data_IF_781133073891
#
_entry.id   IF_781133073891
#
_cell.length_a   1.000
_cell.length_b   1.000
_cell.length_c   1.000
_cell.angle_alpha   90.00
_cell.angle_beta   90.00
_cell.angle_gamma   90.00
#
_symmetry.space_group_name_H-M   'P 1'
#
loop_
_entity.id
_entity.type
_entity.pdbx_description
1 polymer ?
#
# COMPACT_ATOMS: atom_id res chain seq x y z
N UNK A 1 5.43 6.80 -21.09
CA UNK A 1 5.82 5.40 -21.54
C UNK A 1 4.78 4.50 -20.99
N UNK A 2 4.10 3.73 -21.62
CA UNK A 2 2.95 2.98 -21.19
C UNK A 2 3.71 1.52 -20.29
N UNK A 3 3.44 1.58 -18.57
CA UNK A 3 4.31 0.37 -17.98
C UNK A 3 3.67 -0.68 -18.60
N UNK A 4 4.09 -1.90 -18.87
CA UNK A 4 3.74 -3.17 -19.80
C UNK A 4 3.03 -3.81 -18.84
N UNK A 5 2.09 -4.16 -19.10
CA UNK A 5 0.95 -5.07 -18.57
C UNK A 5 1.19 -6.06 -17.72
N UNK A 6 1.57 -5.35 -16.35
CA UNK A 6 2.56 -7.25 -15.63
C UNK A 6 1.52 -8.77 -15.78
N UNK A 7 2.29 -9.57 -16.29
CA UNK A 7 0.93 -10.92 -16.80
C UNK A 7 0.45 -11.16 -15.61
N UNK A 8 -0.24 -11.95 -15.40
CA UNK A 8 -1.55 -12.36 -14.97
C UNK A 8 -0.96 -12.66 -13.63
N UNK A 9 0.14 -13.66 -14.08
CA UNK A 9 1.02 -14.91 -12.88
C UNK A 9 1.40 -13.77 -11.55
N UNK A 10 2.12 -12.53 -12.13
CA UNK A 10 3.09 -11.76 -11.15
C UNK A 10 1.89 -10.95 -10.53
N UNK A 11 0.21 -10.38 -10.90
CA UNK A 11 -0.08 -9.79 -10.20
C UNK A 11 -1.06 -10.85 -8.92
N UNK A 12 -1.07 -12.08 -9.46
CA UNK A 12 -1.27 -12.98 -8.36
C UNK A 12 -0.23 -13.35 -7.15
N UNK A 13 1.30 -13.23 -7.39
CA UNK A 13 2.26 -13.01 -6.63
C UNK A 13 2.11 -11.75 -5.95
N UNK A 14 1.91 -11.01 -6.22
CA UNK A 14 1.67 -9.28 -5.63
C UNK A 14 0.57 -9.47 -5.04
N UNK A 15 -0.83 -10.48 -4.70
CA UNK A 15 -1.80 -10.54 -3.38
C UNK A 15 -1.20 -10.89 -2.49
N UNK A 16 -0.17 -11.25 -1.89
CA UNK A 16 0.17 -11.76 -0.82
C UNK A 16 0.85 -10.36 -0.07
N UNK A 17 1.38 -9.56 -1.01
CA UNK A 17 1.89 -8.39 -0.25
C UNK A 17 0.80 -7.19 0.07
N UNK A 18 -0.24 -7.10 -0.93
CA UNK A 18 -1.42 -6.42 -0.84
C UNK A 18 -1.87 -6.81 0.03
N UNK A 19 -2.64 -7.88 0.40
CA UNK A 19 -3.15 -8.51 1.44
C UNK A 19 -2.50 -8.14 3.23
N UNK A 20 -1.50 -8.07 2.97
CA UNK A 20 -0.57 -7.76 4.07
C UNK A 20 -0.16 -6.69 4.42
N UNK A 21 -0.12 -5.39 3.51
CA UNK A 21 -0.35 -3.95 3.42
C UNK A 21 -1.80 -4.05 3.97
N UNK A 22 -3.12 -4.33 3.58
CA UNK A 22 -4.27 -3.98 3.67
C UNK A 22 -4.17 -4.59 5.34
N UNK A 23 -4.04 -6.09 5.75
CA UNK A 23 -4.33 -6.42 6.92
C UNK A 23 -3.35 -5.76 7.95
N UNK A 24 -2.53 -4.92 7.92
CA UNK A 24 -1.36 -4.33 8.97
C UNK A 24 -2.18 -2.86 8.85
N UNK A 25 -2.80 -2.15 7.73
CA UNK A 25 -3.39 -1.20 8.19
C UNK A 25 -4.76 -1.46 9.36
N UNK A 26 -5.84 -2.91 8.99
CA UNK A 26 -6.52 -2.96 9.75
C UNK A 26 -5.89 -2.80 11.03
N UNK A 27 -4.77 -3.79 11.74
CA UNK A 27 -4.14 -3.59 12.79
C UNK A 27 -3.95 -2.35 13.94
N UNK A 28 -3.34 -1.56 12.52
CA UNK A 28 -2.91 -0.04 12.98
C UNK A 28 -4.28 0.66 13.56
N UNK A 29 -5.22 0.85 12.90
CA UNK A 29 -6.79 1.57 12.64
C UNK A 29 -7.87 0.80 14.22
N UNK A 30 -7.67 -0.35 14.21
CA UNK A 30 -8.13 -1.25 15.58
C UNK A 30 -7.22 -0.13 16.61
N UNK A 31 -5.95 -0.33 16.12
CA UNK A 31 -4.86 0.61 17.60
C UNK A 31 -4.96 1.39 18.04
N UNK A 32 -5.93 2.51 16.80
CA UNK A 32 -6.75 3.88 16.83
C UNK A 32 -5.91 4.68 16.76
N UNK A 33 -5.27 4.51 15.48
CA UNK A 33 -3.99 4.91 14.69
C UNK A 33 -5.14 5.95 13.57
N UNK A 34 -5.38 7.39 13.34
CA UNK A 34 -6.24 7.49 12.47
C UNK A 34 -5.93 7.49 11.25
N UNK A 35 -6.66 7.61 10.16
CA UNK A 35 -6.50 7.62 8.96
C UNK A 35 -5.61 8.60 8.29
N UNK A 36 -5.52 10.01 8.71
CA UNK A 36 -4.55 10.94 8.52
C UNK A 36 -3.46 10.67 9.08
N UNK A 37 -2.83 9.38 9.26
CA UNK A 37 -1.57 9.31 10.27
C UNK A 37 -0.94 7.87 9.97
N UNK A 38 -1.57 7.71 8.81
CA UNK A 38 -1.59 6.24 8.12
C UNK A 38 -1.65 6.68 6.33
N UNK A 39 -0.58 6.53 5.76
CA UNK A 39 -0.09 6.69 4.83
C UNK A 39 0.35 5.22 3.73
N UNK A 40 -0.88 5.28 2.80
CA UNK A 40 -1.17 3.28 1.99
C UNK A 40 -0.31 3.22 0.43
N UNK A 41 1.01 2.87 0.38
CA UNK A 41 1.03 2.35 -1.04
C UNK A 41 0.61 1.23 -1.07
N UNK A 42 -0.09 0.63 -2.25
CA UNK A 42 -0.28 -0.31 -2.82
C UNK A 42 -0.89 -0.06 -4.41
N UNK A 43 -0.59 -1.24 -5.15
CA UNK A 43 -0.91 -1.01 -6.80
C UNK A 43 -2.68 -0.93 -6.98
N UNK A 44 -3.21 -1.52 -6.29
CA UNK A 44 -4.84 -1.40 -6.25
C UNK A 44 -5.47 -1.95 -7.13
N UNK A 45 -4.49 -3.49 -8.23
CA UNK A 45 -4.81 -4.23 -8.86
C UNK A 45 -5.39 -5.65 -8.30
N UNK A 46 -6.12 -5.97 -7.46
CA UNK A 46 -6.24 -7.17 -6.92
C UNK A 46 -7.81 -7.08 -6.75
N UNK A 47 -8.33 -6.56 -5.60
CA UNK A 47 -10.07 -6.32 -5.27
C UNK A 47 -10.65 -6.75 -6.12
N UNK A 48 -10.93 -6.00 -7.69
CA UNK A 48 -11.02 -6.16 -8.66
C UNK A 48 -10.89 -6.53 -9.63
N UNK A 49 -9.64 -7.14 -9.96
CA UNK A 49 -8.96 -8.30 -10.79
C UNK A 49 -9.55 -9.17 -11.19
N UNK A 50 -10.04 -9.43 -12.56
CA UNK A 50 -10.91 -10.45 -12.77
C UNK A 50 -10.73 -12.04 -12.49
N UNK A 51 -9.64 -12.09 -12.16
CA UNK A 51 -9.13 -13.70 -11.05
C UNK A 51 -9.39 -13.60 -9.87
N UNK A 52 -9.91 -12.52 -9.54
CA UNK A 52 -10.23 -12.74 -7.97
C UNK A 52 -11.87 -13.23 -7.86
N UNK A 53 -12.00 -14.70 -7.12
CA UNK A 53 -12.96 -15.00 -7.26
C UNK A 53 -14.12 -14.47 -6.31
N UNK A 54 -13.87 -13.13 -5.35
CA UNK A 54 -13.92 -12.89 -4.10
C UNK A 54 -14.39 -11.14 -4.61
N UNK A 55 -14.91 -10.39 -5.97
CA UNK A 55 -14.58 -9.14 -6.27
C UNK A 55 -14.91 -8.07 -5.26
N UNK A 56 -14.03 -6.95 -4.83
CA UNK A 56 -14.00 -6.31 -4.19
C UNK A 56 -13.59 -6.73 -2.78
N UNK A 57 -12.94 -8.05 -2.33
CA UNK A 57 -12.67 -8.50 -1.02
C UNK A 57 -11.40 -9.41 -1.24
N UNK A 58 -10.08 -8.32 0.04
CA UNK A 58 -9.11 -8.90 0.21
C UNK A 58 -9.03 -9.95 1.48
N UNK A 59 -8.56 -10.85 1.54
CA UNK A 59 -8.51 -11.95 2.85
C UNK A 59 -6.85 -12.41 2.67
N UNK A 60 -6.41 -11.82 4.37
CA UNK A 60 -5.32 -12.48 4.24
C UNK A 60 -4.98 -13.48 5.51
N UNK A 61 -5.46 -14.55 5.05
CA UNK A 61 -5.80 -15.87 5.50
C UNK A 61 -6.89 -16.48 5.16
N UNK A 62 -6.66 -18.27 5.22
CA UNK A 62 -7.59 -18.84 4.58
C UNK A 62 -8.90 -19.02 5.13
N UNK A 63 -9.54 -18.59 6.27
CA UNK A 63 -10.69 -18.35 7.03
C UNK A 63 -10.78 -16.86 7.10
N UNK A 64 -9.99 -15.62 6.74
CA UNK A 64 -10.28 -14.39 7.48
C UNK A 64 -11.62 -13.43 6.88
N UNK A 65 -11.42 -12.66 7.69
CA UNK A 65 -12.66 -11.61 7.14
C UNK A 65 -11.99 -10.60 6.11
N UNK A 66 -12.92 -9.70 5.37
CA UNK A 66 -12.47 -8.78 4.50
C UNK A 66 -10.96 -8.03 5.32
N UNK A 67 -10.17 -7.57 4.55
CA UNK A 67 -9.13 -6.60 5.18
C UNK A 67 -8.81 -5.39 3.76
N UNK A 68 -9.46 -5.08 2.87
CA UNK A 68 -9.81 -4.26 1.76
C UNK A 68 -10.16 -3.58 2.34
N UNK A 69 -11.76 -3.13 2.78
CA UNK A 69 -12.29 -2.57 2.90
C UNK A 69 -11.72 -1.16 3.91
N UNK A 70 -12.07 -0.13 3.48
CA UNK A 70 -11.74 1.07 4.34
C UNK A 70 -9.72 1.80 4.10
N UNK A 71 -9.14 0.72 3.63
CA UNK A 71 -8.17 1.02 3.71
C UNK A 71 -7.63 2.25 1.93
N UNK A 72 -6.94 3.32 2.73
CA UNK A 72 -7.16 4.41 2.46
C UNK A 72 -6.14 4.24 0.98
N UNK A 73 -6.65 4.94 -0.23
CA UNK A 73 -5.96 5.25 -1.29
C UNK A 73 -5.01 6.40 -1.59
N UNK A 74 -3.95 6.07 -1.01
CA UNK A 74 -3.06 7.36 -0.58
C UNK A 74 -1.95 7.34 -1.97
N UNK A 75 -1.71 5.97 -2.59
CA UNK A 75 -1.00 6.12 -3.63
C UNK A 75 -0.58 4.98 -4.33
N UNK A 76 -1.40 4.61 -5.29
CA UNK A 76 -1.98 3.95 -6.25
C UNK A 76 -1.77 3.48 -7.34
N UNK A 77 -1.43 2.40 -8.49
CA UNK A 77 -0.80 2.17 -9.45
C UNK A 77 0.33 2.83 -9.89
N UNK A 78 0.40 3.76 -10.83
CA UNK A 78 1.33 4.34 -10.96
C UNK A 78 1.83 5.18 -10.01
N UNK A 79 1.75 5.89 -9.25
CA UNK A 79 2.05 6.90 -8.01
C UNK A 79 2.72 6.13 -6.86
N UNK A 80 2.64 4.88 -7.20
CA UNK A 80 3.31 3.79 -6.29
C UNK A 80 4.29 4.08 -6.68
N UNK A 81 5.60 4.89 -6.27
CA UNK A 81 7.05 5.46 -6.62
C UNK A 81 7.43 5.16 -5.71
N UNK A 82 9.27 5.17 -6.05
CA UNK A 82 10.02 5.41 -5.06
C UNK A 82 10.50 6.80 -4.64
N UNK A 83 10.12 7.71 -5.83
CA UNK A 83 10.47 9.22 -5.38
C UNK A 83 9.08 9.53 -4.40
N UNK A 84 8.16 8.91 -4.73
CA UNK A 84 6.92 9.68 -3.87
C UNK A 84 7.10 8.40 -2.57
N UNK A 85 7.54 7.48 -2.53
CA UNK A 85 7.58 7.21 -0.86
C UNK A 85 8.94 7.69 -0.12
N UNK A 86 9.39 8.26 -0.81
CA UNK A 86 10.90 8.82 -0.26
C UNK A 86 10.52 10.42 0.10
N UNK A 87 9.42 11.24 -0.50
CA UNK A 87 9.04 12.13 -0.40
C UNK A 87 7.71 12.13 0.78
N UNK A 88 6.87 10.54 1.19
CA UNK A 88 6.50 10.72 2.03
C UNK A 88 7.04 10.89 3.22
N UNK A 89 8.17 9.80 3.45
CA UNK A 89 9.25 9.89 4.74
C UNK A 89 9.77 11.05 4.99
N UNK A 90 10.17 11.39 3.77
CA UNK A 90 10.41 12.95 4.43
C UNK A 90 9.53 14.72 4.88
N UNK A 91 8.38 14.03 4.62
CA UNK A 91 7.04 15.07 4.88
C UNK A 91 7.05 15.75 3.82
N UNK A 92 7.97 15.46 2.63
CA UNK A 92 7.80 16.46 1.61
C UNK A 92 6.98 16.73 0.86
N UNK A 93 5.31 17.18 0.94
CA UNK A 93 4.76 17.76 -0.03
C UNK A 93 5.03 18.08 -1.33
N UNK A 94 5.64 18.68 -1.96
CA UNK A 94 6.37 19.56 -2.93
C UNK A 94 7.11 18.92 -3.84
N UNK A 95 7.57 17.74 -3.22
CA UNK A 95 8.28 16.44 -4.14
C UNK A 95 7.41 15.54 -4.54
N UNK A 96 6.00 15.48 -4.04
CA UNK A 96 4.99 14.12 -4.62
C UNK A 96 4.90 14.52 -6.05
N UNK A 97 4.79 13.44 -6.99
CA UNK A 97 3.85 13.21 -8.21
C UNK A 97 2.53 12.25 -8.05
N UNK A 98 1.61 12.79 -8.13
CA UNK A 98 0.11 12.07 -8.14
C UNK A 98 -0.18 11.79 -6.79
N UNK A 99 -1.32 11.00 -6.66
CA UNK A 99 -1.39 10.40 -5.44
C UNK A 99 -2.63 11.75 -3.78
N UNK A 100 -2.72 11.29 -3.22
CA UNK A 100 -3.36 12.34 -2.23
C UNK A 100 -3.17 13.22 -1.87
N UNK A 101 -1.47 13.34 -2.02
CA UNK A 101 -1.24 14.61 -1.20
C UNK A 101 -0.81 13.91 0.27
N UNK A 102 -1.02 12.59 1.24
CA UNK A 102 -0.53 12.71 2.31
C UNK A 102 0.87 12.58 2.67
N UNK A 103 1.80 12.88 3.55
CA UNK A 103 2.73 12.67 3.96
C UNK A 103 2.89 12.19 5.60
N UNK A 104 4.16 11.67 5.80
CA UNK A 104 4.82 11.79 7.08
C UNK A 104 4.97 13.66 7.72
N UNK A 105 4.18 13.64 8.22
CA UNK A 105 4.11 15.99 8.44
C UNK A 105 4.14 15.51 9.96
N UNK A 106 4.90 14.82 10.39
CA UNK A 106 5.29 14.38 11.92
C UNK A 106 6.67 15.62 12.92
N UNK A 107 6.12 15.56 13.85
CA UNK A 107 7.02 16.27 15.23
C UNK A 107 7.71 15.40 15.80
N UNK A 108 8.67 16.54 16.40
CA UNK A 108 10.41 15.79 17.44
C UNK A 108 9.54 14.64 18.01
N UNK A 109 8.02 14.66 18.42
CA UNK A 109 7.92 13.55 19.44
C UNK A 109 7.34 12.33 18.94
N UNK A 110 6.93 12.50 17.62
CA UNK A 110 6.08 11.68 16.66
C UNK A 110 6.71 10.10 17.17
N UNK A 111 5.73 9.06 16.61
CA UNK A 111 6.63 7.29 16.48
C UNK A 111 6.10 7.12 15.12
N UNK A 112 7.13 7.03 14.12
CA UNK A 112 6.72 6.34 13.17
C UNK A 112 7.46 4.54 12.77
N UNK A 113 6.25 4.46 12.22
CA UNK A 113 6.09 2.56 12.12
C UNK A 113 6.23 2.62 10.15
N UNK A 114 7.28 1.75 9.48
CA UNK A 114 7.03 1.65 8.23
C UNK A 114 7.13 0.36 8.14
N UNK A 115 6.32 -0.24 7.62
CA UNK A 115 6.33 -1.51 7.09
C UNK A 115 5.57 -1.56 5.49
N UNK A 116 6.87 -2.21 4.81
CA UNK A 116 7.25 -2.90 3.64
C UNK A 116 7.44 -4.51 3.03
N UNK A 117 6.39 -5.01 2.74
CA UNK A 117 5.88 -6.06 1.97
C UNK A 117 6.05 -5.91 0.68
N UNK A 118 7.02 -6.66 0.03
CA UNK A 118 7.15 -7.20 -1.73
C UNK A 118 7.93 -8.08 -1.57
N UNK A 119 8.82 -8.54 -3.05
CA UNK A 119 10.02 -9.34 -3.56
C UNK A 119 11.44 -7.85 -2.61
N UNK A 120 11.70 -8.69 -3.01
CA UNK A 120 13.60 -8.17 -2.65
C UNK A 120 14.84 -9.01 -3.25
N UNK A 121 15.84 -8.18 -3.24
CA UNK A 121 17.31 -9.21 -3.17
C UNK A 121 18.55 -8.37 -2.07
N UNK A 122 19.56 -8.72 -2.43
CA UNK A 122 20.42 -8.07 -1.91
C UNK A 122 21.32 -6.43 -2.05
N UNK A 123 20.36 -6.24 -0.95
CA UNK A 123 20.71 -4.41 -1.55
C UNK A 123 19.68 -3.76 -1.95
N UNK A 124 18.37 -4.51 -2.50
CA UNK A 124 17.46 -3.97 -3.66
C UNK A 124 15.99 -4.18 -2.76
N UNK A 125 15.13 -3.70 -2.83
CA UNK A 125 13.58 -3.99 -2.83
C UNK A 125 12.57 -3.84 -4.31
N UNK A 126 11.92 -4.37 -4.29
CA UNK A 126 10.81 -4.92 -5.65
C UNK A 126 10.27 -3.53 -5.58
#
# INVERSE_FOLDING_TARGET
MVSPEQSPSTKMENLSSMADVCHAYQLLKKGGLKDENIVVFMYDDIAFNEENPRPGVIINSPHGSDVYSGVPKDYIGDDVTVNNFFAVILGNKTALTGGSGKVVDSGPNDHIFIYYTDHGGPGVLG
#
